data_IF_520049790368
#
_entry.id   IF_520049790368
#
_cell.length_a   1.000
_cell.length_b   1.000
_cell.length_c   1.000
_cell.angle_alpha   90.00
_cell.angle_beta   90.00
_cell.angle_gamma   90.00
#
_symmetry.space_group_name_H-M   'P 1'
#
loop_
_entity.id
_entity.type
_entity.pdbx_description
1 polymer ?
#
# COMPACT_ATOMS: atom_id res chain seq x y z
N UNK A 1 -15.52 18.79 -9.44
CA UNK A 1 -14.84 17.76 -8.14
C UNK A 1 -13.52 18.00 -8.61
N UNK A 2 -12.35 18.25 -8.15
CA UNK A 2 -10.96 18.45 -8.33
C UNK A 2 -10.40 16.89 -8.68
N UNK A 3 -9.39 16.66 -9.21
CA UNK A 3 -9.11 15.19 -9.36
C UNK A 3 -8.41 15.14 -8.15
N UNK A 4 -9.12 13.94 -7.31
CA UNK A 4 -8.64 13.38 -6.17
C UNK A 4 -7.28 12.59 -6.39
N UNK A 5 -6.31 12.40 -5.45
CA UNK A 5 -5.44 11.21 -5.52
C UNK A 5 -4.88 11.29 -4.50
N UNK A 6 -4.23 9.62 -4.03
CA UNK A 6 -3.39 9.63 -3.17
C UNK A 6 -1.46 10.80 -3.28
N UNK A 7 -1.49 12.03 -2.17
CA UNK A 7 -0.34 12.34 -2.58
C UNK A 7 0.71 11.45 -1.46
N UNK A 8 0.09 11.14 -0.76
CA UNK A 8 0.99 9.87 0.20
C UNK A 8 0.79 9.38 0.98
N UNK A 9 1.35 8.50 2.06
CA UNK A 9 0.85 7.46 2.68
C UNK A 9 1.67 8.28 4.25
N UNK A 10 1.37 8.06 5.40
CA UNK A 10 1.80 8.03 6.53
C UNK A 10 2.22 7.07 7.44
N UNK A 11 3.21 6.53 7.56
CA UNK A 11 4.15 5.65 8.59
C UNK A 11 4.51 5.74 9.76
N UNK A 12 4.30 4.60 10.41
CA UNK A 12 4.10 4.80 11.99
C UNK A 12 5.56 4.06 11.99
N UNK A 13 6.66 4.41 12.60
CA UNK A 13 8.13 3.54 12.84
C UNK A 13 8.85 3.95 13.82
N UNK A 14 9.37 3.04 14.60
CA UNK A 14 10.37 3.46 15.81
C UNK A 14 11.36 3.77 15.63
N UNK A 15 11.77 3.51 14.22
CA UNK A 15 13.46 4.30 13.94
C UNK A 15 13.41 4.71 13.00
N UNK A 16 13.06 6.26 13.35
CA UNK A 16 12.31 7.32 11.89
C UNK A 16 14.01 7.56 11.01
N UNK A 17 14.68 7.11 11.77
CA UNK A 17 16.10 7.70 10.90
C UNK A 17 17.08 6.55 10.01
N UNK A 18 16.58 5.13 11.00
CA UNK A 18 17.01 3.78 9.73
C UNK A 18 16.34 3.55 9.04
N UNK A 19 14.95 3.48 9.38
CA UNK A 19 13.72 3.22 8.16
C UNK A 19 14.11 4.81 6.66
N UNK A 20 14.10 6.08 7.07
CA UNK A 20 14.72 6.83 5.87
C UNK A 20 15.89 6.16 5.06
N UNK A 21 16.78 5.74 6.21
CA UNK A 21 17.76 5.63 5.35
C UNK A 21 17.48 4.30 4.24
N UNK A 22 17.17 3.07 5.11
CA UNK A 22 16.63 1.65 4.25
C UNK A 22 16.10 2.49 3.12
N UNK A 23 14.53 3.17 2.92
CA UNK A 23 14.34 3.09 2.06
C UNK A 23 14.91 4.05 0.70
N UNK A 24 16.05 5.28 1.16
CA UNK A 24 15.96 5.40 0.25
C UNK A 24 17.65 5.21 -0.27
N UNK A 25 18.45 3.76 0.26
CA UNK A 25 19.09 3.28 -0.25
C UNK A 25 18.69 2.20 -0.96
N UNK A 26 17.71 1.82 -0.88
CA UNK A 26 16.99 0.53 -0.82
C UNK A 26 16.04 0.77 -2.19
N UNK A 27 15.13 1.57 -1.93
CA UNK A 27 14.13 1.78 -2.95
C UNK A 27 13.79 3.10 -3.24
N UNK A 28 14.60 3.59 -3.80
CA UNK A 28 14.97 5.06 -4.38
C UNK A 28 13.66 6.22 -4.40
N UNK A 29 13.71 6.17 -2.97
CA UNK A 29 13.15 7.29 -2.42
C UNK A 29 13.95 8.51 -1.93
N UNK A 30 13.94 9.51 -2.58
CA UNK A 30 14.78 10.66 -1.91
C UNK A 30 14.07 11.44 -0.83
N UNK A 31 14.81 12.09 0.30
CA UNK A 31 14.39 13.45 1.02
C UNK A 31 13.79 14.50 0.28
N UNK A 32 12.39 15.15 0.94
CA UNK A 32 11.90 16.04 0.41
C UNK A 32 11.50 17.19 1.67
N UNK A 33 12.03 18.32 1.10
CA UNK A 33 11.50 19.16 2.16
C UNK A 33 9.94 19.75 2.42
N UNK A 34 9.51 19.02 3.42
CA UNK A 34 7.98 19.20 3.65
C UNK A 34 7.21 19.83 4.97
N UNK A 35 7.39 21.11 5.15
CA UNK A 35 6.97 22.00 6.46
C UNK A 35 7.70 21.77 7.70
N UNK A 36 9.11 20.59 7.51
CA UNK A 36 9.51 20.06 9.13
C UNK A 36 9.25 18.62 9.25
N UNK A 37 8.23 18.14 8.36
CA UNK A 37 8.28 16.81 8.52
C UNK A 37 8.94 15.70 7.62
N UNK A 38 9.81 14.47 7.98
CA UNK A 38 10.15 13.90 7.30
C UNK A 38 9.17 12.97 6.05
N UNK A 39 9.83 13.60 5.01
CA UNK A 39 9.00 13.30 4.10
C UNK A 39 10.07 12.55 2.79
N UNK A 40 9.53 11.69 2.48
CA UNK A 40 10.10 10.62 0.87
C UNK A 40 9.62 10.59 -0.21
N UNK A 41 10.08 10.77 -1.25
CA UNK A 41 9.56 10.76 -2.69
C UNK A 41 10.34 9.61 -3.44
N UNK A 42 8.95 9.17 -4.12
CA UNK A 42 9.28 8.04 -5.38
C UNK A 42 8.30 8.38 -6.33
N UNK A 43 8.82 8.59 -7.41
CA UNK A 43 8.09 9.15 -8.35
C UNK A 43 7.33 10.05 -8.21
N UNK A 44 5.66 9.87 -7.89
CA UNK A 44 4.80 10.88 -7.95
C UNK A 44 4.34 10.40 -5.96
N UNK A 45 4.88 9.45 -5.72
CA UNK A 45 4.50 9.09 -4.26
C UNK A 45 5.19 9.86 -2.81
N UNK A 46 4.59 10.23 -2.04
CA UNK A 46 5.54 10.49 -0.64
C UNK A 46 4.65 9.26 0.60
N UNK A 47 6.02 9.41 1.42
CA UNK A 47 6.00 8.79 2.40
C UNK A 47 6.58 9.73 3.62
N UNK A 48 5.03 9.84 4.34
CA UNK A 48 5.46 11.02 5.79
C UNK A 48 5.93 10.14 6.64
N UNK A 49 6.91 9.91 7.57
CA UNK A 49 7.34 9.00 8.42
C UNK A 49 7.33 9.62 9.96
N UNK A 50 6.90 8.86 10.50
CA UNK A 50 6.46 9.20 12.17
C UNK A 50 7.03 8.43 12.89
N UNK A 51 7.80 8.83 14.17
CA UNK A 51 8.02 7.75 15.08
C UNK A 51 7.08 7.52 16.51
N UNK A 52 6.70 6.26 16.51
CA UNK A 52 5.74 6.00 17.30
C UNK A 52 6.14 5.06 18.42
N UNK A 53 6.68 5.04 19.88
CA UNK A 53 7.73 3.94 20.44
C UNK A 53 6.75 3.24 21.11
N UNK A 54 5.55 3.16 21.00
CA UNK A 54 4.56 3.25 22.07
C UNK A 54 4.19 1.41 22.16
N UNK A 55 4.30 0.56 20.41
CA UNK A 55 3.59 -0.38 20.45
C UNK A 55 4.26 -1.15 19.43
N UNK A 56 5.05 -0.80 19.00
CA UNK A 56 5.69 -1.47 17.86
C UNK A 56 5.84 -3.60 17.78
N UNK A 57 6.18 -4.23 19.02
CA UNK A 57 6.29 -5.69 19.51
C UNK A 57 4.41 -5.79 19.13
N UNK A 58 3.24 -5.36 19.62
CA UNK A 58 2.31 -5.20 19.41
C UNK A 58 1.93 -5.32 17.60
N UNK A 59 2.65 -4.58 17.07
CA UNK A 59 2.19 -4.32 15.16
C UNK A 59 2.35 -5.43 14.68
N UNK A 60 2.72 -6.51 14.64
CA UNK A 60 3.45 -7.50 13.93
C UNK A 60 2.89 -8.88 13.50
N UNK A 61 2.28 -8.77 14.58
CA UNK A 61 1.58 -9.81 14.41
C UNK A 61 1.48 -10.22 12.68
N UNK A 62 0.75 -11.67 12.70
CA UNK A 62 0.74 -11.82 10.93
C UNK A 62 -0.21 -10.66 10.53
N UNK A 63 0.46 -10.46 9.40
CA UNK A 63 0.08 -8.94 8.79
C UNK A 63 -1.47 -9.05 8.30
N UNK A 64 -2.39 -10.16 8.15
CA UNK A 64 -3.27 -10.76 7.60
C UNK A 64 -4.38 -10.65 9.13
N UNK A 65 -4.18 -10.53 10.06
CA UNK A 65 -5.04 -10.89 10.76
C UNK A 65 -5.59 -9.37 11.62
N UNK A 66 -5.57 -8.28 10.53
CA UNK A 66 -6.14 -6.67 10.93
C UNK A 66 -6.71 -6.50 9.98
N UNK A 67 -7.86 -5.33 11.12
CA UNK A 67 -8.38 -4.66 10.17
C UNK A 67 -7.60 -3.17 9.62
N UNK A 68 -7.71 -2.88 8.32
CA UNK A 68 -6.99 -1.33 8.30
C UNK A 68 -5.88 -1.80 7.17
N UNK A 69 -5.44 -0.17 6.18
CA UNK A 69 -4.69 -0.13 5.72
C UNK A 69 -3.04 -1.22 5.78
N UNK A 70 -3.06 -1.99 4.92
CA UNK A 70 -1.74 -3.09 5.45
C UNK A 70 -0.56 -3.43 4.55
N UNK A 71 -0.52 -2.44 3.18
CA UNK A 71 0.42 -2.31 2.51
C UNK A 71 0.65 -1.82 1.44
N UNK A 72 2.04 -1.25 1.15
CA UNK A 72 1.90 0.22 0.07
C UNK A 72 2.71 -0.62 -1.53
N UNK A 73 1.58 -0.75 -2.18
CA UNK A 73 2.30 -1.58 -3.52
C UNK A 73 3.15 -0.80 -4.38
N UNK A 74 4.56 -0.78 -4.67
CA UNK A 74 5.30 0.12 -5.58
C UNK A 74 5.14 -0.74 -7.02
N UNK A 75 5.29 0.48 -7.91
CA UNK A 75 4.92 -0.13 -9.88
C UNK A 75 6.56 -0.49 -9.94
N UNK A 76 6.72 -1.69 -10.89
CA UNK A 76 7.85 -2.21 -11.29
C UNK A 76 7.15 -2.29 -12.56
N UNK A 77 8.09 -1.93 -13.99
CA UNK A 77 7.99 -2.57 -15.35
C UNK A 77 8.42 -3.77 -15.54
N UNK A 78 9.01 -4.67 -14.81
CA UNK A 78 9.98 -5.73 -14.30
C UNK A 78 9.90 -6.60 -13.44
N UNK A 79 9.42 -7.55 -13.31
CA UNK A 79 9.54 -7.85 -12.30
C UNK A 79 10.66 -8.58 -11.59
N UNK A 80 11.06 -9.60 -12.75
CA UNK A 80 12.31 -10.26 -12.63
C UNK A 80 13.54 -8.99 -12.57
N UNK A 81 13.58 -8.16 -12.99
CA UNK A 81 14.60 -6.90 -12.94
C UNK A 81 14.06 -6.51 -11.38
N UNK A 82 13.40 -6.51 -10.86
CA UNK A 82 12.84 -5.79 -9.69
C UNK A 82 13.37 -7.14 -8.35
N UNK A 83 13.26 -8.12 -8.93
CA UNK A 83 13.75 -9.46 -7.42
C UNK A 83 14.94 -9.81 -7.64
N UNK A 84 15.66 -9.42 -9.13
CA UNK A 84 17.28 -9.37 -8.90
C UNK A 84 17.71 -8.26 -8.74
N UNK A 85 17.61 -7.24 -8.91
CA UNK A 85 18.06 -5.82 -7.99
C UNK A 85 18.10 -6.31 -6.37
N UNK A 86 16.80 -6.81 -6.09
CA UNK A 86 16.31 -6.25 -4.43
C UNK A 86 17.52 -7.60 -3.64
N UNK A 87 17.70 -8.70 -4.49
CA UNK A 87 18.40 -10.12 -4.29
C UNK A 87 19.77 -9.39 -3.95
N UNK A 88 19.80 -8.63 -5.12
CA UNK A 88 21.49 -7.74 -4.91
C UNK A 88 22.21 -7.10 -3.92
N UNK A 89 20.77 -6.25 -3.27
CA UNK A 89 21.02 -5.66 -1.98
C UNK A 89 20.54 -6.24 -0.43
N UNK A 90 20.79 -7.49 -0.94
CA UNK A 90 20.28 -8.64 0.08
C UNK A 90 19.03 -8.25 1.26
N UNK A 91 18.01 -7.61 0.09
CA UNK A 91 16.61 -7.58 1.07
C UNK A 91 15.98 -8.90 1.50
N UNK A 92 15.25 -8.70 2.41
CA UNK A 92 14.24 -9.81 2.57
C UNK A 92 12.96 -9.92 1.95
N UNK A 93 12.94 -11.12 1.03
CA UNK A 93 11.57 -11.50 -0.06
C UNK A 93 10.91 -11.85 0.23
N UNK A 94 10.20 -11.96 -0.05
CA UNK A 94 8.92 -12.77 0.10
C UNK A 94 8.31 -13.24 -1.07
N UNK A 95 8.54 -14.42 -1.90
CA UNK A 95 8.24 -14.78 -2.79
C UNK A 95 7.51 -15.62 -3.47
N UNK A 96 6.91 -16.38 -4.31
CA UNK A 96 5.86 -17.39 -4.58
C UNK A 96 6.73 -18.91 -4.36
N UNK A 97 5.81 -20.27 -4.15
CA UNK A 97 6.47 -21.23 -3.85
C UNK A 97 7.43 -21.89 -4.72
N UNK A 98 7.75 -21.13 -5.70
CA UNK A 98 9.03 -21.49 -6.96
C UNK A 98 10.13 -20.22 -6.99
N UNK A 99 9.92 -19.92 -5.48
CA UNK A 99 11.08 -19.01 -5.71
C UNK A 99 10.82 -17.58 -6.78
N UNK A 100 9.90 -17.45 -7.79
CA UNK A 100 9.65 -16.43 -8.44
C UNK A 100 8.68 -15.54 -7.93
N UNK A 101 8.35 -14.45 -8.80
CA UNK A 101 6.57 -13.71 -8.05
C UNK A 101 5.55 -14.49 -8.22
N UNK A 102 4.84 -13.76 -7.19
CA UNK A 102 3.62 -14.44 -6.94
C UNK A 102 2.58 -13.57 -8.32
N UNK A 103 1.70 -14.87 -8.75
CA UNK A 103 0.56 -14.45 -8.99
C UNK A 103 -1.14 -14.28 -8.74
N UNK A 104 -1.33 -12.79 -9.14
CA UNK A 104 -2.91 -12.35 -8.93
C UNK A 104 -4.13 -12.74 -10.23
N UNK A 105 -4.36 -13.73 -11.16
CA UNK A 105 -4.81 -13.88 -11.99
C UNK A 105 -5.84 -13.30 -13.06
N UNK A 106 -6.58 -12.41 -11.65
CA UNK A 106 -8.43 -12.09 -12.26
C UNK A 106 -7.75 -10.85 -12.37
N UNK A 107 -7.21 -10.14 -11.68
CA UNK A 107 -7.00 -8.91 -11.27
C UNK A 107 -6.58 -7.61 -12.33
N UNK A 108 -7.39 -6.74 -12.40
CA UNK A 108 -7.29 -6.26 -13.74
C UNK A 108 -7.89 -7.28 -15.00
N UNK A 109 -8.57 -8.26 -14.70
CA UNK A 109 -9.35 -9.35 -15.82
C UNK A 109 -7.61 -9.89 -16.88
N UNK A 110 -6.43 -9.06 -16.41
CA UNK A 110 -4.98 -9.57 -17.17
C UNK A 110 -3.85 -10.46 -16.47
N UNK A 111 -4.28 -9.94 -15.18
CA UNK A 111 -3.66 -11.06 -13.91
C UNK A 111 -2.67 -9.67 -13.66
N UNK A 112 -2.00 -9.21 -12.50
CA UNK A 112 -0.56 -8.95 -11.84
C UNK A 112 0.16 -10.03 -11.21
N UNK A 113 1.10 -9.72 -11.60
CA UNK A 113 2.95 -10.02 -10.78
C UNK A 113 3.09 -9.69 -9.83
N UNK A 114 3.85 -10.04 -8.65
CA UNK A 114 3.69 -8.87 -7.41
C UNK A 114 4.93 -10.01 -6.47
N UNK A 115 5.60 -9.50 -5.55
CA UNK A 115 6.50 -9.87 -4.41
C UNK A 115 6.47 -9.06 -3.48
N UNK A 116 6.99 -9.36 -1.55
CA UNK A 116 6.90 -8.50 -0.91
C UNK A 116 8.59 -8.40 -0.36
N UNK A 117 8.57 -7.57 0.25
CA UNK A 117 9.91 -6.65 0.35
C UNK A 117 9.75 -6.74 1.98
N UNK A 118 9.82 -7.24 3.42
CA UNK A 118 10.23 -6.82 4.66
C UNK A 118 11.18 -6.33 4.99
N UNK A 119 10.62 -4.87 5.35
CA UNK A 119 11.80 -3.62 5.22
C UNK A 119 12.54 -4.02 7.07
N UNK A 120 11.98 -4.77 7.93
CA UNK A 120 12.78 -5.01 9.09
C UNK A 120 12.13 -3.68 10.21
N UNK A 121 12.01 -2.86 8.93
CA UNK A 121 11.47 -1.33 10.52
C UNK A 121 9.60 -1.77 10.75
N UNK A 122 9.14 -2.31 10.15
CA UNK A 122 7.39 -3.55 10.21
C UNK A 122 6.64 -2.76 9.53
N UNK A 123 6.74 -2.48 8.50
CA UNK A 123 6.26 -2.30 7.25
C UNK A 123 6.63 -3.47 6.34
N UNK A 124 5.65 -3.46 4.99
CA UNK A 124 5.96 -4.46 4.27
C UNK A 124 5.66 -3.59 3.23
N UNK A 125 6.64 -3.38 2.22
CA UNK A 125 6.27 -2.90 0.50
C UNK A 125 6.51 -4.62 -0.40
N UNK A 126 4.77 -4.21 -1.27
CA UNK A 126 5.04 -5.22 -2.36
C UNK A 126 5.11 -4.18 -3.36
N UNK A 127 6.12 -5.17 -4.45
CA UNK A 127 6.37 -4.14 -5.41
C UNK A 127 5.34 -4.99 -6.54
N UNK A 128 4.70 -4.31 -7.64
CA UNK A 128 4.33 -5.03 -8.46
C UNK A 128 4.06 -5.09 -9.79
N UNK A 129 3.62 -5.29 -10.76
CA UNK A 129 3.67 -5.51 -12.58
C UNK A 129 2.26 -5.76 -12.62
N UNK A 130 1.62 -4.77 -13.34
CA UNK A 130 0.46 -5.05 -14.62
C UNK A 130 0.76 -5.50 -15.60
N UNK A 131 -0.09 -6.52 -15.81
CA UNK A 131 0.07 -7.30 -17.03
C UNK A 131 -0.52 -6.86 -18.31
N UNK A 132 -1.95 -6.36 -17.96
CA UNK A 132 -2.40 -5.13 -18.55
C UNK A 132 -1.96 -3.73 -19.48
N UNK A 133 -1.34 -3.78 -18.87
CA UNK A 133 -0.39 -2.34 -19.23
C UNK A 133 1.39 -2.45 -19.39
N UNK A 134 1.50 -1.71 -20.64
CA UNK A 134 3.25 -1.49 -20.61
C UNK A 134 3.67 -0.79 -20.08
N UNK A 135 3.92 -0.65 -19.09
CA UNK A 135 4.94 0.79 -18.52
C UNK A 135 5.96 0.69 -19.01
N UNK A 136 6.50 1.94 -19.56
CA UNK A 136 7.41 2.14 -19.80
C UNK A 136 8.73 2.23 -18.95
N UNK A 137 10.10 1.58 -19.39
CA UNK A 137 11.30 1.06 -18.15
C UNK A 137 11.90 2.88 -17.71
N UNK A 138 11.50 2.54 -16.61
CA UNK A 138 12.22 4.10 -15.69
C UNK A 138 13.83 3.96 -15.60
N UNK A 139 14.38 4.90 -15.12
CA UNK A 139 15.57 4.42 -14.80
C UNK A 139 15.88 3.77 -13.50
N UNK A 140 14.96 3.72 -12.89
CA UNK A 140 14.89 2.59 -11.73
C UNK A 140 13.71 1.40 -11.72
N UNK A 141 14.46 0.55 -11.54
CA UNK A 141 13.41 -0.80 -11.04
C UNK A 141 12.01 -1.06 -10.57
N UNK A 142 11.81 -0.29 -9.81
CA UNK A 142 10.86 0.29 -8.86
C UNK A 142 10.52 1.73 -8.73
N UNK A 143 9.38 2.66 -8.71
CA UNK A 143 8.87 3.69 -9.15
C UNK A 143 7.63 4.03 -9.03
N UNK A 144 7.42 5.01 -8.11
CA UNK A 144 5.64 5.21 -8.23
C UNK A 144 4.75 4.58 -7.32
N UNK A 145 3.90 4.70 -6.89
CA UNK A 145 2.66 4.14 -6.34
C UNK A 145 1.86 3.30 -7.70
N UNK A 146 1.88 2.13 -6.91
CA UNK A 146 0.96 1.05 -7.62
C UNK A 146 -0.84 1.49 -7.20
N UNK A 147 -1.02 0.70 -5.60
CA UNK A 147 -1.61 0.58 -4.62
C UNK A 147 -1.45 0.98 -3.03
N UNK A 148 -3.05 1.06 -2.42
CA UNK A 148 -2.29 0.83 -1.19
C UNK A 148 -3.59 -0.39 -0.33
N UNK A 149 -2.92 -1.14 0.18
CA UNK A 149 -4.12 -2.11 0.27
C UNK A 149 -4.48 -2.02 1.93
N UNK A 150 -6.21 -2.03 1.63
CA UNK A 150 -7.04 -2.04 2.71
C UNK A 150 -7.90 -3.41 2.97
N UNK A 151 -7.62 -3.98 4.50
CA UNK A 151 -8.36 -4.94 4.57
C UNK A 151 -9.28 -4.65 5.32
N UNK A 152 -10.74 -5.10 4.61
CA UNK A 152 -12.09 -4.67 5.50
C UNK A 152 -12.73 -6.25 5.72
N UNK A 153 -13.68 -6.20 6.87
CA UNK A 153 -15.03 -6.86 6.90
C UNK A 153 -15.77 -6.66 5.99
N UNK A 154 -16.16 -5.89 5.97
CA UNK A 154 -17.56 -5.71 4.60
C UNK A 154 -16.88 -5.45 3.29
N UNK A 155 -16.40 -6.36 2.00
CA UNK A 155 -15.68 -5.51 0.78
C UNK A 155 -16.95 -4.57 0.19
N UNK A 156 -18.46 -4.85 0.23
CA UNK A 156 -19.28 -3.81 -0.33
C UNK A 156 -19.82 -2.46 0.16
N UNK A 157 -19.69 -2.52 1.84
CA UNK A 157 -19.57 -1.28 1.97
C UNK A 157 -18.35 -0.29 1.87
N UNK A 158 -17.46 -1.08 1.71
CA UNK A 158 -16.15 -0.58 1.45
C UNK A 158 -15.94 -0.09 0.46
N UNK A 159 -16.19 -0.50 -0.55
CA UNK A 159 -16.64 -0.45 -2.38
C UNK A 159 -17.02 1.36 -2.18
N UNK A 160 -18.84 1.05 -1.39
CA UNK A 160 -19.64 1.96 -1.80
C UNK A 160 -19.28 2.99 -1.30
N UNK A 161 -18.45 2.98 -0.14
CA UNK A 161 -17.87 4.17 0.83
C UNK A 161 -17.06 4.93 -0.12
N UNK A 162 -15.69 4.28 -0.57
CA UNK A 162 -14.93 4.82 -1.59
C UNK A 162 -15.71 5.56 -2.61
N UNK A 163 -16.57 4.58 -3.55
CA UNK A 163 -17.44 5.05 -4.69
C UNK A 163 -18.07 6.66 -4.23
N UNK A 164 -18.99 7.25 -3.18
CA UNK A 164 -19.54 7.81 -2.36
C UNK A 164 -18.73 8.91 -2.32
N UNK A 165 -16.91 8.77 -2.13
CA UNK A 165 -15.79 9.91 -2.36
C UNK A 165 -15.19 9.92 -3.44
N UNK A 166 -15.73 9.39 -5.04
CA UNK A 166 -15.71 9.95 -6.02
C UNK A 166 -14.51 8.96 -6.86
N UNK A 167 -14.22 7.56 -5.95
CA UNK A 167 -13.96 6.75 -7.11
C UNK A 167 -14.45 5.76 -7.70
N UNK A 168 -13.94 5.36 -8.47
CA UNK A 168 -14.65 4.75 -9.81
C UNK A 168 -14.26 3.01 -9.19
N UNK A 169 -14.78 2.30 -9.16
CA UNK A 169 -14.43 0.41 -9.20
C UNK A 169 -13.69 -0.13 -10.22
N UNK A 170 -12.02 -0.27 -10.30
CA UNK A 170 -11.83 -0.78 -11.49
C UNK A 170 -12.08 -2.43 -12.39
N UNK A 171 -13.01 -3.22 -11.37
CA UNK A 171 -13.09 -4.09 -11.52
C UNK A 171 -14.35 -4.61 -11.11
N UNK A 172 -14.97 -5.55 -11.03
CA UNK A 172 -16.21 -6.46 -10.46
C UNK A 172 -15.14 -7.48 -9.34
N UNK A 173 -15.44 -7.51 -7.83
CA UNK A 173 -15.13 -8.01 -6.74
C UNK A 173 -14.53 -9.49 -7.48
N UNK A 174 -12.93 -9.75 -7.80
CA UNK A 174 -12.90 -11.29 -7.64
C UNK A 174 -12.49 -12.09 -6.58
N UNK A 175 -12.22 -13.41 -6.71
CA UNK A 175 -11.75 -14.20 -5.56
C UNK A 175 -10.30 -14.60 -6.58
N UNK A 176 -9.41 -14.78 -5.34
CA UNK A 176 -7.74 -14.63 -5.21
C UNK A 176 -7.66 -16.18 -4.37
N UNK A 177 -6.37 -16.28 -4.34
CA UNK A 177 -6.04 -17.17 -3.66
C UNK A 177 -4.22 -16.83 -3.47
N UNK A 178 -4.38 -16.88 -2.11
CA UNK A 178 -2.60 -16.34 -1.17
C UNK A 178 -2.52 -16.88 -0.39
N UNK A 179 -1.49 -17.59 -0.26
CA UNK A 179 -1.04 -18.35 1.28
C UNK A 179 -1.56 -19.24 1.18
N UNK A 180 -2.06 -20.13 1.18
CA UNK A 180 -2.98 -21.03 1.32
C UNK A 180 -4.95 -19.98 1.96
N UNK A 181 -5.06 -19.37 1.40
CA UNK A 181 -6.31 -18.29 2.10
C UNK A 181 -6.82 -17.76 0.57
N UNK A 182 -8.14 -17.78 1.16
CA UNK A 182 -9.38 -17.43 -0.25
C UNK A 182 -9.36 -15.63 0.15
N UNK A 183 -9.21 -15.23 -0.64
CA UNK A 183 -9.41 -13.58 -0.47
C UNK A 183 -10.39 -12.80 -1.65
N UNK A 184 -11.38 -12.06 -1.06
CA UNK A 184 -12.10 -11.44 -1.99
C UNK A 184 -11.72 -10.09 -2.71
N UNK A 185 -11.23 -9.45 -3.44
CA UNK A 185 -10.29 -8.32 -3.60
C UNK A 185 -10.96 -7.56 -4.80
N UNK A 186 -10.91 -6.25 -5.03
CA UNK A 186 -11.72 -5.20 -5.79
C UNK A 186 -10.27 -3.93 -5.84
N UNK A 187 -10.59 -3.24 -6.56
CA UNK A 187 -9.87 -2.29 -6.43
C UNK A 187 -10.33 -1.04 -7.00
N UNK A 188 -10.42 0.20 -6.58
CA UNK A 188 -10.84 1.42 -6.51
C UNK A 188 -10.08 2.25 -7.47
N UNK A 189 -10.57 3.36 -7.80
CA UNK A 189 -9.25 4.36 -8.30
C UNK A 189 -9.92 5.67 -8.35
N UNK A 190 -9.11 6.67 -8.39
CA UNK A 190 -9.14 8.20 -8.20
C UNK A 190 -8.22 8.58 -8.99
N UNK A 191 -8.12 9.18 -10.30
CA UNK A 191 -6.76 9.14 -11.12
C UNK A 191 -5.99 8.18 -11.67
N UNK A 192 -4.80 8.64 -10.88
CA UNK A 192 -3.77 7.72 -10.90
C UNK A 192 -3.76 6.55 -9.53
N UNK A 193 -4.75 7.14 -8.83
CA UNK A 193 -4.62 6.58 -7.36
C UNK A 193 -5.59 5.16 -6.71
N UNK A 194 -4.84 4.58 -6.49
CA UNK A 194 -5.62 3.05 -6.72
C UNK A 194 -5.16 2.40 -5.21
N UNK A 195 -6.47 2.12 -5.10
CA UNK A 195 -6.51 1.22 -3.67
C UNK A 195 -7.00 0.12 -3.38
N UNK A 196 -6.32 -1.10 -3.31
CA UNK A 196 -6.88 -2.54 -3.26
C UNK A 196 -7.99 -2.19 -2.00
N UNK A 197 -9.04 -3.07 -2.09
CA UNK A 197 -9.68 -3.48 -1.04
C UNK A 197 -10.19 -5.04 -1.10
N UNK A 198 -9.83 -5.53 0.18
CA UNK A 198 -9.86 -6.69 0.27
C UNK A 198 -10.18 -7.64 1.46
N UNK A 199 -10.92 -8.38 1.53
CA UNK A 199 -11.49 -9.29 2.61
C UNK A 199 -10.58 -10.95 2.42
N UNK A 200 -10.21 -11.43 3.49
CA UNK A 200 -10.29 -13.01 4.00
C UNK A 200 -11.82 -13.19 4.10
N UNK A 201 -12.01 -14.63 3.05
CA UNK A 201 -13.38 -15.31 3.03
C UNK A 201 -13.31 -16.06 4.35
N UNK A 202 -11.42 -17.07 5.00
CA UNK A 202 -11.68 -18.22 5.35
C UNK A 202 -10.65 -17.61 6.95
N UNK A 203 -11.08 -16.45 7.60
CA UNK A 203 -10.16 -16.41 8.73
C UNK A 203 -11.59 -15.43 9.53
N UNK A 204 -11.41 -15.59 10.69
CA UNK A 204 -11.98 -15.36 11.73
C UNK A 204 -12.52 -13.80 11.83
N UNK A 205 -13.45 -13.35 12.76
CA UNK A 205 -13.76 -11.79 12.48
C UNK A 205 -12.70 -11.46 13.11
N UNK A 206 -12.07 -10.08 12.20
CA UNK A 206 -10.64 -9.72 12.58
C UNK A 206 -10.79 -8.30 13.25
N UNK A 207 -9.94 -8.15 14.17
CA UNK A 207 -10.10 -6.66 15.51
C UNK A 207 -9.30 -5.56 14.32
N UNK A 208 -10.06 -4.05 14.71
CA UNK A 208 -8.91 -3.18 14.02
C UNK A 208 -8.00 -2.94 14.80
N UNK A 209 -6.63 -2.43 14.12
CA UNK A 209 -5.32 -2.36 14.81
C UNK A 209 -5.63 -1.01 15.48
N UNK A 210 -5.55 -0.89 16.70
CA UNK A 210 -5.17 0.11 17.48
C UNK A 210 -3.86 1.21 17.10
N UNK A 211 -2.90 0.29 16.19
CA UNK A 211 -1.86 1.27 15.77
C UNK A 211 -1.02 1.04 14.50
N UNK A 212 -2.10 1.30 13.55
CA UNK A 212 -1.64 0.70 12.02
C UNK A 212 -0.56 1.39 11.82
N UNK A 213 0.51 0.39 11.04
CA UNK A 213 1.60 0.85 10.50
C UNK A 213 1.80 2.21 9.71
N UNK A 214 0.66 1.75 8.64
CA UNK A 214 -0.02 2.87 7.77
C UNK A 214 -0.71 3.60 8.75
N UNK A 215 -0.56 4.41 9.13
CA UNK A 215 -1.61 5.33 10.18
C UNK A 215 -2.71 6.15 9.22
N UNK A 216 -2.57 6.34 7.97
CA UNK A 216 -3.01 7.13 7.37
C UNK A 216 -2.88 7.28 5.73
N UNK A 217 -3.79 7.57 4.32
CA UNK A 217 -3.61 7.85 3.46
C UNK A 217 -3.84 9.66 3.38
N UNK A 218 -3.15 10.57 2.93
CA UNK A 218 -2.66 11.42 2.33
C UNK A 218 -3.52 12.20 0.94
N UNK A 219 -4.41 12.61 0.93
CA UNK A 219 -4.96 12.71 -0.56
C UNK A 219 -4.61 14.22 -0.56
N UNK A 220 -4.37 14.50 -1.97
CA UNK A 220 -3.66 15.61 -2.85
C UNK A 220 -5.11 16.11 -3.44
N UNK A 221 -5.20 17.33 -3.69
CA UNK A 221 -5.77 18.17 -4.37
C UNK A 221 -5.89 19.51 -4.37
N UNK A 222 -6.75 20.54 -5.27
CA UNK A 222 -6.51 21.73 -4.82
C UNK A 222 -6.79 22.57 -3.68
N UNK A 223 -7.20 21.73 -2.27
CA UNK A 223 -7.18 21.76 -1.48
C UNK A 223 -5.93 21.16 -0.84
N UNK A 224 -5.02 22.09 -0.40
CA UNK A 224 -3.82 21.42 -0.05
C UNK A 224 -3.46 21.60 1.42
N UNK A 225 -3.31 20.21 2.05
CA UNK A 225 -3.26 19.89 3.40
C UNK A 225 -3.37 21.22 4.02
N UNK A 226 -4.41 21.68 4.45
CA UNK A 226 -4.64 22.45 5.84
C UNK A 226 -5.48 21.23 7.00
N UNK A 227 -5.08 21.53 8.10
CA UNK A 227 -5.28 20.42 9.36
C UNK A 227 -6.67 19.60 9.19
N UNK A 228 -7.60 20.79 8.70
CA UNK A 228 -8.72 19.81 8.15
C UNK A 228 -8.83 19.14 7.51
N UNK A 229 -7.84 18.80 6.66
CA UNK A 229 -7.94 17.67 5.41
C UNK A 229 -7.40 16.53 6.35
N UNK A 230 -6.19 16.77 7.10
CA UNK A 230 -5.91 15.60 7.95
C UNK A 230 -6.96 14.97 8.53
N UNK A 231 -7.49 15.86 9.44
CA UNK A 231 -8.32 15.44 10.12
C UNK A 231 -9.81 14.46 9.31
N UNK A 232 -10.22 15.20 8.38
CA UNK A 232 -11.08 14.27 7.34
C UNK A 232 -11.20 12.98 6.85
N UNK A 233 -9.41 12.54 6.65
CA UNK A 233 -8.85 11.64 5.92
C UNK A 233 -9.10 11.25 6.90
N UNK A 234 -8.54 10.99 8.87
CA UNK A 234 -8.72 10.45 9.81
C UNK A 234 -9.73 9.81 9.99
N UNK A 235 -11.08 10.55 9.85
CA UNK A 235 -12.55 10.18 9.96
C UNK A 235 -13.37 9.19 8.94
N UNK A 236 -12.82 9.73 8.20
CA UNK A 236 -13.09 8.34 6.79
C UNK A 236 -12.17 7.44 6.75
N UNK A 237 -10.86 7.14 7.32
CA UNK A 237 -10.00 5.85 7.80
C UNK A 237 -11.18 5.27 8.95
N UNK A 238 -11.75 5.89 9.34
CA UNK A 238 -12.36 5.32 11.20
C UNK A 238 -13.43 4.73 10.59
N UNK A 239 -14.17 5.37 9.80
CA UNK A 239 -15.39 4.84 9.15
C UNK A 239 -15.27 3.60 8.13
N UNK A 240 -14.02 3.65 7.37
CA UNK A 240 -13.91 2.65 6.35
C UNK A 240 -13.44 1.22 6.90
N UNK A 241 -12.85 1.15 8.02
CA UNK A 241 -12.43 0.15 8.70
C UNK A 241 -13.23 -0.59 9.98
N UNK A 242 -14.07 -0.07 9.89
CA UNK A 242 -15.62 -0.02 10.71
C UNK A 242 -16.80 -0.67 10.11
N UNK A 243 -16.82 -0.89 8.96
CA UNK A 243 -17.49 -1.04 7.85
C UNK A 243 -16.91 -2.33 7.35
#
# INVERSE_FOLDING_TARGET
MGDRYIWGVQLLVEDVPGAKRWLCENLFFVEEDHKGMICLRNGNFRLVLREDKEHLADKYGPDDMCLGFRHIALETHDIEAAIAYCESRGLNLQLGENGGPRYSGKVYGTGMNYFNIISGYGFTIEVSQKLHKKIPPNRTPICGLEHVGLQVSDLSAAIQFYENLGFTTCFDPVVNYVDGHTILCCMVAAGETVIEIYKFHDLPELSVQRHPVIERLILGGNDYLSGTALERVKFMEEKACTI
#
